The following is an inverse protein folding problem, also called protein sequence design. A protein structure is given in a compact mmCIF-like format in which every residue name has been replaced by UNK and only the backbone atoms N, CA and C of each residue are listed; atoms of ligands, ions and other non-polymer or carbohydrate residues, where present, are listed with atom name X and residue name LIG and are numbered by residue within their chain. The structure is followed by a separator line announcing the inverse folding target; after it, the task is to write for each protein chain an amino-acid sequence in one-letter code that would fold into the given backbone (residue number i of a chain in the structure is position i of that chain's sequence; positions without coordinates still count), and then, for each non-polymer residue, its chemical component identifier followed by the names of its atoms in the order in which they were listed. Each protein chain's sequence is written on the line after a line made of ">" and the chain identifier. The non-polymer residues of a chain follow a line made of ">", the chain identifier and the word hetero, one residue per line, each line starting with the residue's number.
data_IF_952484198151
#
_entry.id   IF_952484198151
#
_cell.length_a   1.000
_cell.length_b   1.000
_cell.length_c   1.000
_cell.angle_alpha   90.00
_cell.angle_beta   90.00
_cell.angle_gamma   90.00
#
_symmetry.space_group_name_H-M   'P 1'
#
loop_
_entity.id
_entity.type
_entity.pdbx_description
1 polymer ?
#
# COMPACT_ATOMS: atom_id res chain seq x y z
N UNK A 1 -4.15 -2.69 4.01
CA UNK A 1 -5.12 -3.24 3.01
C UNK A 1 -6.54 -4.21 3.19
N UNK A 2 -6.25 -5.36 3.51
CA UNK A 2 -7.01 -6.06 4.07
C UNK A 2 -8.34 -5.86 4.69
N UNK A 3 -8.67 -4.49 5.46
CA UNK A 3 -9.18 -4.01 6.34
C UNK A 3 -10.46 -3.21 5.25
N UNK A 4 -9.72 -2.42 4.68
CA UNK A 4 -10.66 -2.38 3.14
C UNK A 4 -11.46 -3.45 2.48
N UNK A 5 -10.54 -4.31 1.81
CA UNK A 5 -11.39 -5.20 1.34
C UNK A 5 -12.11 -6.03 2.23
N UNK A 6 -12.33 -6.32 3.32
CA UNK A 6 -13.43 -6.59 4.46
C UNK A 6 -14.42 -6.14 4.68
N UNK A 7 -14.08 -4.63 4.66
CA UNK A 7 -15.56 -3.56 4.30
C UNK A 7 -16.46 -3.95 2.76
N UNK A 8 -15.33 -4.50 2.00
CA UNK A 8 -16.63 -4.51 0.41
C UNK A 8 -16.78 -6.38 0.48
N UNK A 9 -16.53 -7.26 1.65
CA UNK A 9 -16.90 -8.58 1.19
C UNK A 9 -18.18 -8.90 1.84
N UNK A 10 -19.24 -9.68 1.08
CA UNK A 10 -20.46 -9.65 2.04
C UNK A 10 -20.46 -10.21 2.84
N UNK A 11 -19.55 -11.49 3.14
CA UNK A 11 -19.19 -12.68 4.36
C UNK A 11 -18.93 -11.76 5.64
N UNK A 12 -18.51 -10.76 5.38
CA UNK A 12 -18.01 -10.24 6.83
C UNK A 12 -19.01 -8.86 7.47
N UNK A 13 -20.56 -9.05 6.69
CA UNK A 13 -21.39 -8.16 7.29
C UNK A 13 -21.98 -8.78 8.65
N UNK A 14 -21.64 -7.30 9.34
CA UNK A 14 -21.97 -8.38 11.10
C UNK A 14 -21.21 -8.51 11.89
N UNK A 15 -19.70 -8.77 11.43
CA UNK A 15 -19.19 -9.45 11.84
C UNK A 15 -17.87 -8.09 12.73
N UNK A 16 -18.09 -7.15 12.45
CA UNK A 16 -17.19 -5.64 13.06
C UNK A 16 -18.31 -4.89 12.92
N UNK A 17 -18.00 -3.70 14.13
CA UNK A 17 -18.84 -2.49 14.31
C UNK A 17 -17.88 -1.58 13.71
N UNK A 18 -16.61 -1.36 13.88
CA UNK A 18 -15.42 -0.63 13.52
C UNK A 18 -13.87 -0.87 13.17
N UNK A 19 -14.05 0.04 12.51
CA UNK A 19 -12.15 -0.15 11.55
C UNK A 19 -11.24 0.51 11.77
N UNK A 20 -10.42 0.42 11.79
CA UNK A 20 -8.79 1.36 11.18
C UNK A 20 -8.04 0.83 10.71
N UNK A 21 -7.58 1.57 9.86
CA UNK A 21 -7.06 1.43 8.34
C UNK A 21 -5.83 2.26 8.68
N UNK A 22 -4.61 1.47 8.74
CA UNK A 22 -3.64 1.91 8.75
C UNK A 22 -2.59 2.20 7.44
N UNK A 23 -1.95 3.06 6.79
CA UNK A 23 -1.35 2.57 5.68
C UNK A 23 -1.71 1.88 4.64
N UNK A 24 -3.06 1.96 4.44
CA UNK A 24 -3.96 1.14 3.53
C UNK A 24 -5.10 1.59 3.03
N UNK A 25 -5.85 1.26 1.55
CA UNK A 25 -6.65 1.82 1.59
C UNK A 25 -7.23 0.37 0.18
N UNK A 26 -8.09 0.69 -0.33
CA UNK A 26 -9.01 -0.21 -1.24
C UNK A 26 -8.49 -0.54 -2.16
N UNK A 27 -7.70 -0.04 -2.99
CA UNK A 27 -6.98 0.01 -4.32
C UNK A 27 -5.72 -1.33 -4.62
N UNK A 28 -5.23 -2.25 -3.07
CA UNK A 28 -4.57 -2.82 -3.60
C UNK A 28 -4.85 -4.12 -3.82
N UNK A 29 -5.68 -4.28 -5.10
CA UNK A 29 -6.12 -5.57 -5.34
C UNK A 29 -6.01 -5.85 -6.99
N UNK A 30 -5.95 -7.14 -7.48
CA UNK A 30 -5.81 -7.31 -8.62
C UNK A 30 -7.18 -8.10 -9.31
N UNK A 31 -7.42 -7.69 -10.60
CA UNK A 31 -8.65 -8.29 -11.37
C UNK A 31 -7.78 -9.66 -11.47
N UNK A 32 -9.55 -10.36 -12.19
CA UNK A 32 -9.10 -12.14 -12.32
C UNK A 32 -8.18 -12.54 -13.12
N UNK A 33 -7.93 -11.60 -14.41
CA UNK A 33 -7.08 -12.14 -15.34
C UNK A 33 -5.60 -11.47 -15.44
N UNK A 34 -5.63 -10.51 -14.09
CA UNK A 34 -3.78 -10.36 -13.87
C UNK A 34 -3.51 -11.09 -12.85
N UNK A 35 -4.81 -11.13 -11.63
CA UNK A 35 -4.56 -12.38 -10.88
C UNK A 35 -3.83 -13.91 -11.47
N UNK A 36 -4.74 -14.08 -12.02
CA UNK A 36 -4.38 -15.33 -13.21
C UNK A 36 -3.31 -15.64 -14.10
N UNK A 37 -2.77 -14.31 -14.25
CA UNK A 37 -1.28 -14.11 -14.92
C UNK A 37 -0.61 -14.28 -13.98
N UNK A 38 -0.33 -13.75 -13.33
CA UNK A 38 0.73 -13.46 -11.52
C UNK A 38 0.70 -15.45 -11.25
N UNK A 39 -0.06 -16.36 -11.15
CA UNK A 39 -0.97 -17.56 -10.42
C UNK A 39 -0.06 -18.15 -11.56
N UNK A 40 -0.06 -18.23 -13.25
CA UNK A 40 0.54 -19.01 -14.10
C UNK A 40 1.91 -18.75 -14.00
N UNK A 41 2.53 -17.48 -13.67
CA UNK A 41 4.22 -17.13 -13.55
C UNK A 41 4.48 -17.84 -12.83
N UNK A 42 4.00 -18.16 -11.67
CA UNK A 42 4.22 -18.15 -10.16
C UNK A 42 4.40 -20.00 -10.18
N UNK A 43 3.45 -20.47 -10.82
CA UNK A 43 3.77 -21.71 -10.84
C UNK A 43 4.40 -22.39 -11.91
N UNK A 44 4.56 -21.48 -13.19
CA UNK A 44 5.38 -22.12 -14.07
C UNK A 44 7.05 -22.10 -13.49
N UNK A 45 7.43 -21.44 -12.35
CA UNK A 45 8.83 -21.26 -11.62
C UNK A 45 8.85 -22.51 -10.99
N UNK A 46 7.56 -23.20 -10.55
CA UNK A 46 7.80 -24.52 -9.43
C UNK A 46 7.67 -25.33 -10.62
N UNK A 47 8.06 -25.06 -11.95
CA UNK A 47 7.50 -26.83 -13.07
C UNK A 47 6.05 -26.97 -13.22
N UNK A 48 4.94 -26.14 -12.59
CA UNK A 48 3.55 -26.61 -13.12
C UNK A 48 3.25 -27.54 -11.57
N UNK A 49 3.51 -27.03 -10.67
CA UNK A 49 3.25 -28.68 -9.59
C UNK A 49 1.43 -29.06 -9.61
N UNK A 50 0.64 -29.90 -9.22
CA UNK A 50 -0.37 -30.03 -9.19
C UNK A 50 -1.04 -29.26 -7.52
N UNK A 51 -1.88 -29.53 -7.20
CA UNK A 51 -2.18 -28.73 -6.41
C UNK A 51 -1.80 -29.16 -4.82
N UNK A 52 -1.79 -31.38 -4.98
CA UNK A 52 -0.89 -31.98 -3.92
C UNK A 52 0.41 -32.04 -4.23
N UNK A 53 1.30 -31.67 -4.37
CA UNK A 53 2.56 -31.18 -4.93
C UNK A 53 2.71 -29.84 -4.51
N UNK A 54 2.02 -28.81 -4.68
CA UNK A 54 2.45 -27.34 -4.30
C UNK A 54 2.27 -27.41 -2.89
N UNK A 55 1.15 -28.34 -2.08
CA UNK A 55 0.70 -28.23 -0.84
C UNK A 55 1.99 -29.37 -0.23
N UNK A 56 2.97 -30.07 -0.59
CA UNK A 56 3.58 -30.54 -0.23
C UNK A 56 4.94 -29.82 -0.21
N UNK A 57 5.48 -29.16 -0.98
CA UNK A 57 6.68 -28.42 -1.61
C UNK A 57 6.95 -27.73 -0.66
N UNK A 58 8.44 -27.54 -0.58
CA UNK A 58 9.35 -26.64 0.35
C UNK A 58 8.88 -25.48 0.66
N UNK A 59 8.85 -24.92 1.82
CA UNK A 59 8.38 -23.17 1.94
C UNK A 59 9.43 -22.09 1.18
N UNK A 60 10.93 -23.02 1.39
CA UNK A 60 11.91 -21.92 1.03
C UNK A 60 11.73 -21.94 -0.65
N UNK A 61 11.26 -22.82 -1.30
CA UNK A 61 10.90 -23.37 -2.82
C UNK A 61 9.78 -22.21 -3.08
N UNK A 62 8.75 -22.42 -2.49
CA UNK A 62 7.96 -21.82 -2.60
C UNK A 62 8.49 -19.68 -2.46
N UNK A 63 8.71 -19.35 -1.35
CA UNK A 63 9.85 -17.85 -1.08
C UNK A 63 10.63 -17.93 -2.37
N UNK A 64 11.54 -18.45 -2.82
CA UNK A 64 12.07 -17.98 -4.12
C UNK A 64 11.43 -17.75 -4.95
N UNK A 65 10.03 -18.76 -5.67
CA UNK A 65 9.52 -18.29 -6.53
C UNK A 65 9.08 -17.11 -6.58
N UNK A 66 8.43 -16.96 -5.00
CA UNK A 66 7.70 -15.74 -5.10
C UNK A 66 8.74 -14.48 -5.27
N UNK A 67 9.85 -14.19 -4.64
CA UNK A 67 10.83 -13.09 -4.69
C UNK A 67 11.18 -12.93 -5.83
N UNK A 68 11.07 -14.40 -7.39
CA UNK A 68 11.86 -13.98 -8.45
C UNK A 68 10.35 -13.23 -9.47
N UNK A 69 9.27 -13.80 -8.87
CA UNK A 69 8.05 -13.34 -9.41
C UNK A 69 7.90 -11.34 -9.39
N UNK A 70 8.57 -11.31 -7.99
CA UNK A 70 8.62 -9.73 -7.64
C UNK A 70 9.70 -8.92 -8.64
N UNK A 71 10.54 -9.56 -8.22
CA UNK A 71 11.81 -8.94 -9.23
C UNK A 71 11.52 -8.80 -10.59
N UNK A 72 11.15 -9.86 -11.35
CA UNK A 72 10.28 -9.32 -12.75
C UNK A 72 9.76 -8.45 -12.58
N UNK A 73 8.95 -8.05 -11.73
CA UNK A 73 7.75 -7.31 -11.62
C UNK A 73 7.97 -6.08 -11.22
N UNK A 74 8.63 -5.82 -10.66
CA UNK A 74 9.58 -4.32 -10.34
C UNK A 74 9.77 -3.09 -10.97
N UNK A 75 10.26 -3.85 -12.18
CA UNK A 75 10.16 -2.18 -12.98
C UNK A 75 8.91 -2.11 -13.88
N UNK A 76 7.93 -2.60 -13.45
CA UNK A 76 6.49 -2.22 -14.17
C UNK A 76 5.79 -0.57 -13.54
N UNK A 77 5.93 0.24 -14.14
CA UNK A 77 5.65 1.44 -14.04
C UNK A 77 3.80 1.29 -13.01
N UNK A 78 3.84 1.95 -11.68
CA UNK A 78 2.50 1.81 -10.63
C UNK A 78 2.58 0.38 -10.05
N UNK A 79 3.18 -0.64 -10.43
CA UNK A 79 3.11 -1.83 -9.23
C UNK A 79 4.00 -2.08 -8.22
N UNK A 80 3.33 -2.14 -7.24
CA UNK A 80 4.13 -2.83 -5.85
C UNK A 80 5.04 -3.65 -6.12
N UNK A 81 5.82 -3.99 -5.89
CA UNK A 81 7.17 -5.77 -5.39
C UNK A 81 6.47 -6.93 -5.52
N UNK A 82 4.95 -6.28 -4.61
CA UNK A 82 4.35 -8.03 -3.77
C UNK A 82 3.69 -8.10 -5.29
N UNK A 83 4.06 -9.49 -5.08
CA UNK A 83 3.10 -10.20 -6.51
C UNK A 83 1.51 -10.53 -6.09
N UNK A 84 1.33 -11.11 -4.90
CA UNK A 84 0.30 -11.43 -4.45
C UNK A 84 -0.83 -10.56 -3.56
N UNK A 85 -1.38 -9.75 -4.29
CA UNK A 85 -2.92 -9.44 -3.28
C UNK A 85 -4.28 -9.54 -3.90
N UNK A 86 -5.30 -9.76 -3.07
CA UNK A 86 -6.05 -10.10 -2.99
C UNK A 86 -7.07 -9.88 -4.81
N UNK A 87 -7.43 -11.50 -5.14
CA UNK A 87 -8.19 -10.64 -6.67
C UNK A 87 -9.94 -10.80 -6.04
N UNK A 88 -10.48 -9.74 -6.91
CA UNK A 88 -11.69 -9.69 -7.03
C UNK A 88 -12.16 -10.71 -8.10
N UNK A 89 -13.82 -10.43 -8.30
CA UNK A 89 -14.60 -11.37 -9.14
C UNK A 89 -14.61 -12.55 -8.67
N UNK A 90 -14.61 -12.96 -7.68
CA UNK A 90 -15.26 -14.35 -6.97
C UNK A 90 -16.40 -13.88 -5.50
N UNK A 91 -16.63 -15.14 -5.04
CA UNK A 91 -18.19 -14.80 -4.13
C UNK A 91 -17.63 -14.28 -3.04
N UNK A 92 -16.32 -14.30 -2.69
CA UNK A 92 -16.16 -13.56 -1.18
C UNK A 92 -15.81 -11.86 -1.65
N UNK A 93 -15.21 -11.87 -2.82
CA UNK A 93 -14.60 -10.59 -3.39
C UNK A 93 -15.45 -10.24 -4.51
N UNK A 94 -16.36 -9.86 -4.69
CA UNK A 94 -17.29 -9.96 -6.36
C UNK A 94 -17.01 -8.62 -7.51
N UNK A 95 -16.58 -8.04 -6.75
CA UNK A 95 -15.69 -6.57 -7.44
C UNK A 95 -14.60 -5.88 -6.81
N UNK A 96 -14.15 -4.78 -7.43
CA UNK A 96 -13.31 -4.18 -6.97
C UNK A 96 -13.42 -3.64 -5.54
N UNK A 97 -12.71 -3.59 -4.61
CA UNK A 97 -13.55 -3.26 -3.21
C UNK A 97 -13.77 -1.60 -3.38
N UNK A 98 -12.83 -0.67 -4.02
CA UNK A 98 -12.78 0.16 -3.92
C UNK A 98 -14.07 0.79 -4.56
N UNK A 99 -14.47 0.02 -5.92
CA UNK A 99 -16.02 0.74 -6.50
C UNK A 99 -17.05 0.10 -5.20
N UNK A 100 -17.02 -0.87 -4.78
CA UNK A 100 -18.08 -1.60 -4.00
C UNK A 100 -18.53 -0.60 -2.49
N UNK A 101 -17.23 0.09 -2.32
CA UNK A 101 -17.00 1.10 -0.97
C UNK A 101 -17.61 2.34 -1.72
N UNK A 102 -16.95 2.78 -2.92
CA UNK A 102 -17.92 3.57 -3.73
C UNK A 102 -19.85 3.64 -3.18
N UNK A 103 -19.96 2.58 -3.44
CA UNK A 103 -21.43 2.37 -3.51
C UNK A 103 -21.82 2.22 -2.36
N UNK A 104 -21.66 2.47 -1.27
CA UNK A 104 -21.97 2.37 -0.13
C UNK A 104 -21.42 1.00 0.87
N UNK A 105 -20.64 -0.22 0.38
CA UNK A 105 -20.42 -1.01 1.22
C UNK A 105 -19.60 -0.73 2.23
N UNK A 106 -19.71 -1.41 3.97
CA UNK A 106 -19.21 -0.90 5.00
C UNK A 106 -19.82 0.48 5.48
N UNK A 107 -20.80 1.31 4.79
CA UNK A 107 -21.14 2.29 5.16
C UNK A 107 -21.59 2.52 6.82
N UNK A 108 -21.90 1.82 7.05
CA UNK A 108 -22.36 1.62 8.80
C UNK A 108 -21.09 1.15 9.76
N UNK A 109 -20.34 0.96 9.04
CA UNK A 109 -19.11 0.72 9.73
C UNK A 109 -18.18 1.98 10.01
N UNK A 110 -18.33 2.55 11.43
CA UNK A 110 -17.26 3.57 11.84
C UNK A 110 -15.87 3.19 11.40
N UNK A 111 -15.42 4.36 10.70
CA UNK A 111 -13.76 3.90 9.94
C UNK A 111 -12.76 5.03 10.21
N UNK A 112 -11.60 4.82 11.67
CA UNK A 112 -10.47 5.76 11.34
C UNK A 112 -9.33 5.46 10.02
N UNK A 113 -8.84 6.22 9.01
CA UNK A 113 -8.18 5.74 8.23
C UNK A 113 -7.17 6.99 8.05
N UNK A 114 -5.81 6.62 7.80
CA UNK A 114 -5.08 7.97 7.47
C UNK A 114 -3.17 6.92 6.94
N UNK A 115 -2.31 7.77 7.20
CA UNK A 115 -0.92 7.68 6.65
C UNK A 115 0.03 8.24 7.44
N UNK A 116 1.12 7.17 7.56
CA UNK A 116 2.32 8.37 8.20
C UNK A 116 2.99 9.21 6.86
N UNK A 117 3.66 10.29 6.95
CA UNK A 117 3.96 11.36 6.23
C UNK A 117 5.10 11.26 5.34
N UNK A 118 5.85 10.20 5.30
CA UNK A 118 7.38 9.80 4.70
C UNK A 118 7.19 7.85 5.05
N UNK A 119 5.67 7.74 3.96
CA UNK A 119 6.18 6.36 4.13
C UNK A 119 7.36 5.39 3.68
N UNK A 120 7.60 5.90 2.30
CA UNK A 120 8.06 5.22 1.35
C UNK A 120 10.13 5.53 1.98
N UNK A 121 10.22 6.52 3.06
CA UNK A 121 11.50 6.40 3.53
C UNK A 121 11.61 4.73 4.14
N UNK A 122 11.35 4.17 4.78
CA UNK A 122 11.14 2.75 5.33
C UNK A 122 11.46 1.95 4.29
N UNK A 123 11.88 2.31 3.04
CA UNK A 123 12.52 1.20 1.88
C UNK A 123 13.35 1.58 1.21
N UNK A 124 13.95 2.99 1.59
CA UNK A 124 15.32 3.61 1.01
C UNK A 124 15.59 4.19 0.13
N UNK A 125 14.05 4.58 -0.27
CA UNK A 125 13.72 5.79 -1.33
C UNK A 125 14.37 7.32 -1.27
N UNK A 126 14.81 7.62 -0.10
CA UNK A 126 16.13 8.72 0.14
C UNK A 126 16.94 9.11 0.03
N UNK A 127 17.39 7.97 -1.03
CA UNK A 127 19.01 7.52 -1.35
C UNK A 127 18.76 7.77 -2.89
N UNK A 128 17.49 8.11 -3.80
CA UNK A 128 17.07 8.58 -4.88
C UNK A 128 18.15 9.48 -5.28
N UNK A 129 18.18 9.57 -6.86
CA UNK A 129 19.02 10.45 -7.03
C UNK A 129 17.50 11.29 -8.19
N UNK A 130 18.76 12.20 -8.74
CA UNK A 130 17.32 13.13 -9.87
C UNK A 130 17.24 12.71 -11.16
N UNK A 131 18.10 12.26 -11.43
CA UNK A 131 17.85 11.43 -12.73
C UNK A 131 16.23 10.26 -12.39
N UNK A 132 16.74 9.35 -11.08
CA UNK A 132 15.62 8.09 -11.10
C UNK A 132 14.44 8.68 -10.64
N UNK A 133 14.14 10.00 -10.26
CA UNK A 133 12.80 10.69 -9.76
C UNK A 133 12.41 11.31 -11.02
N UNK A 134 13.31 11.91 -12.06
CA UNK A 134 12.82 12.30 -13.01
C UNK A 134 11.92 11.17 -14.09
N UNK A 135 12.92 9.80 -14.22
CA UNK A 135 11.93 8.38 -15.01
C UNK A 135 11.06 7.76 -14.24
N UNK A 136 11.18 8.03 -13.00
CA UNK A 136 10.02 7.44 -11.91
C UNK A 136 8.63 8.72 -12.20
N UNK A 137 8.77 9.81 -12.23
CA UNK A 137 7.76 10.96 -12.04
C UNK A 137 7.15 10.27 -14.22
N UNK A 138 8.27 10.77 -15.16
CA UNK A 138 7.50 10.22 -16.37
C UNK A 138 7.34 8.91 -16.76
N UNK A 139 7.25 7.56 -15.86
CA UNK A 139 6.41 6.52 -15.92
C UNK A 139 4.73 7.20 -15.12
N UNK A 140 4.54 7.91 -14.72
CA UNK A 140 3.58 8.01 -13.75
C UNK A 140 2.68 9.37 -14.41
N UNK A 141 3.08 10.25 -15.07
CA UNK A 141 2.53 11.25 -15.48
C UNK A 141 2.92 11.92 -16.88
N UNK A 142 1.91 12.63 -17.77
CA UNK A 142 2.09 13.59 -19.17
C UNK A 142 2.41 14.49 -18.82
N UNK A 143 2.42 15.07 -17.69
CA UNK A 143 3.52 16.38 -16.91
C UNK A 143 4.37 16.23 -15.61
N UNK A 144 5.81 15.48 -16.39
CA UNK A 144 6.73 15.47 -15.28
C UNK A 144 7.04 16.56 -14.37
N UNK A 145 7.59 17.77 -15.76
CA UNK A 145 7.99 18.98 -14.86
C UNK A 145 6.48 19.64 -13.98
N UNK A 146 5.28 19.68 -14.53
CA UNK A 146 4.49 20.37 -13.59
C UNK A 146 4.51 19.72 -12.33
N UNK A 147 3.99 18.22 -12.13
CA UNK A 147 4.41 17.49 -11.17
C UNK A 147 5.71 17.88 -10.34
N UNK A 148 6.70 17.55 -10.83
CA UNK A 148 8.16 18.19 -9.72
C UNK A 148 8.08 19.53 -9.29
N UNK A 149 7.06 20.35 -10.16
CA UNK A 149 7.27 21.82 -9.62
C UNK A 149 6.36 21.75 -9.08
N UNK A 150 5.21 21.13 -8.92
CA UNK A 150 4.36 21.48 -7.52
C UNK A 150 4.89 20.60 -6.07
N UNK A 151 5.39 19.62 -6.16
CA UNK A 151 5.59 19.14 -5.02
C UNK A 151 7.06 19.93 -4.56
N UNK A 152 8.00 20.48 -5.01
CA UNK A 152 8.91 21.65 -4.88
C UNK A 152 8.28 22.86 -4.33
N UNK A 153 7.81 23.01 -4.79
CA UNK A 153 6.89 24.10 -4.17
C UNK A 153 6.40 24.19 -3.12
N UNK A 154 5.57 23.16 -3.13
CA UNK A 154 4.59 22.84 -1.48
C UNK A 154 5.06 22.49 -0.54
N UNK A 155 6.52 21.57 -0.75
CA UNK A 155 7.38 20.65 0.48
C UNK A 155 8.24 21.65 0.70
N UNK A 156 8.78 22.50 -0.24
CA UNK A 156 10.45 23.03 0.31
C UNK A 156 10.94 22.67 -0.20
N UNK A 157 11.57 20.76 -0.57
CA UNK A 157 12.27 19.98 -0.49
C UNK A 157 12.99 20.05 -1.95
N UNK A 158 14.09 20.36 -1.97
CA UNK A 158 15.10 20.42 -2.84
C UNK A 158 15.89 19.32 -3.03
N UNK A 159 15.81 17.86 -1.96
CA UNK A 159 16.79 16.76 -2.14
C UNK A 159 15.93 15.90 -2.98
N UNK A 160 16.25 15.21 -3.72
CA UNK A 160 15.90 14.06 -4.59
C UNK A 160 15.05 13.10 -3.76
N UNK A 161 15.62 12.45 -3.16
CA UNK A 161 15.32 11.39 -2.38
C UNK A 161 13.83 11.82 -1.56
N UNK A 162 13.69 12.48 -1.26
CA UNK A 162 13.01 13.11 -0.26
C UNK A 162 11.56 13.30 -1.41
N UNK A 163 12.07 13.81 -2.08
CA UNK A 163 10.43 14.57 -3.36
C UNK A 163 9.92 12.97 -4.04
N UNK A 164 11.39 12.16 -3.80
CA UNK A 164 11.05 10.70 -4.52
C UNK A 164 10.34 9.88 -3.26
N UNK A 165 10.18 10.36 -2.15
CA UNK A 165 9.68 9.64 -1.07
C UNK A 165 8.38 10.22 -1.13
N UNK A 166 7.72 11.76 -0.99
CA UNK A 166 6.79 12.29 -1.05
C UNK A 166 5.76 12.07 -2.19
N UNK A 167 6.39 11.69 -3.28
CA UNK A 167 4.87 11.39 -4.58
C UNK A 167 5.15 10.19 -4.17
N UNK A 168 5.47 9.07 -4.02
CA UNK A 168 5.64 7.57 -3.73
C UNK A 168 4.53 7.82 -2.83
N UNK A 169 4.50 7.87 -1.33
CA UNK A 169 3.63 8.44 -0.23
C UNK A 169 2.40 8.78 -0.58
N UNK A 170 2.30 9.65 -1.00
CA UNK A 170 1.09 10.29 -1.92
C UNK A 170 0.41 9.12 -2.80
N UNK A 171 1.38 9.04 -3.56
CA UNK A 171 1.01 7.63 -4.67
C UNK A 171 0.27 6.71 -4.15
N UNK A 172 1.09 5.74 -3.45
CA UNK A 172 0.47 4.46 -2.59
C UNK A 172 0.08 4.33 -1.76
N UNK A 173 0.00 5.89 -0.53
CA UNK A 173 -0.71 5.95 0.61
C UNK A 173 -2.01 6.79 0.37
N UNK A 174 -1.05 7.39 0.80
CA UNK A 174 -2.00 8.89 1.02
C UNK A 174 -2.92 9.45 0.37
N UNK A 175 -2.80 9.58 -1.57
CA UNK A 175 -4.11 9.43 -2.15
C UNK A 175 -5.91 8.64 -2.70
N UNK A 176 -5.21 7.44 -2.21
CA UNK A 176 -5.61 6.46 -1.99
C UNK A 176 -6.52 6.45 -0.74
N UNK A 177 -5.70 7.04 0.25
CA UNK A 177 -6.77 6.76 1.37
C UNK A 177 -7.75 8.39 1.96
N UNK A 178 -7.21 9.62 1.11
CA UNK A 178 -8.60 10.14 0.89
C UNK A 178 -9.12 9.91 -0.09
N UNK A 179 -9.13 9.43 -1.36
CA UNK A 179 -10.19 9.02 -1.91
C UNK A 179 -10.84 7.86 -1.36
N UNK A 180 -10.84 6.68 -0.38
CA UNK A 180 -11.62 6.25 0.23
C UNK A 180 -12.50 6.75 1.56
N UNK A 181 -11.88 7.99 2.14
CA UNK A 181 -12.66 8.69 2.95
C UNK A 181 -13.12 9.53 2.37
N UNK A 182 -13.43 10.16 1.07
CA UNK A 182 -13.85 10.93 0.15
C UNK A 182 -15.53 10.14 0.29
N UNK A 183 -14.83 8.90 -0.96
CA UNK A 183 -15.98 8.16 -1.19
C UNK A 183 -16.88 7.38 -0.24
N UNK A 184 -16.42 7.41 1.56
CA UNK A 184 -17.57 6.96 2.83
C UNK A 184 -18.10 8.07 2.97
N UNK A 185 -17.24 9.13 2.88
CA UNK A 185 -18.22 10.37 3.30
C UNK A 185 -19.21 10.55 2.40
N UNK A 186 -19.26 10.31 1.02
CA UNK A 186 -20.44 10.61 0.45
C UNK A 186 -21.83 9.66 0.45
N UNK A 187 -21.24 8.86 0.92
CA UNK A 187 -22.61 8.07 1.41
C UNK A 187 -22.53 8.01 2.77
N UNK A 188 -22.62 8.84 3.02
CA UNK A 188 -22.86 9.48 4.82
C UNK A 188 -22.55 8.62 5.86
N UNK A 189 -21.03 7.60 5.80
CA UNK A 189 -20.58 6.76 6.48
C UNK A 189 -19.42 7.96 7.52
N UNK A 190 -19.90 7.32 8.91
CA UNK A 190 -18.82 7.99 9.55
C UNK A 190 -17.16 7.67 9.15
N UNK A 191 -16.14 8.39 8.81
CA UNK A 191 -15.31 8.61 8.54
C UNK A 191 -14.12 9.62 9.22
N UNK A 192 -13.19 9.13 9.64
CA UNK A 192 -12.02 9.77 10.14
C UNK A 192 -10.39 10.05 9.80
N UNK A 193 -9.56 10.82 9.20
CA UNK A 193 -8.57 10.83 8.57
C UNK A 193 -7.17 11.26 9.45
N UNK A 194 -6.52 10.40 9.83
CA UNK A 194 -5.31 10.96 10.33
C UNK A 194 -3.85 11.18 9.31
N UNK A 195 -3.01 11.92 9.68
CA UNK A 195 -1.64 11.56 9.45
C UNK A 195 -0.14 12.04 10.47
N UNK A 196 -0.10 10.71 10.47
CA UNK A 196 1.18 10.90 11.65
C UNK A 196 2.49 11.33 11.23
N UNK A 197 3.26 12.34 11.60
CA UNK A 197 4.19 13.29 11.29
C UNK A 197 5.06 13.04 12.49
N UNK A 198 5.39 12.26 13.35
CA UNK A 198 6.67 12.43 14.35
C UNK A 198 7.70 11.83 13.80
N UNK A 199 8.78 12.13 13.59
CA UNK A 199 9.73 12.21 12.68
C UNK A 199 11.02 11.42 13.78
N UNK A 200 11.00 10.24 13.56
CA UNK A 200 12.21 8.97 13.90
C UNK A 200 13.64 9.76 13.98
N UNK A 201 14.42 9.87 15.17
CA UNK A 201 15.93 9.82 15.20
C UNK A 201 16.49 8.90 14.52
N UNK A 202 15.99 8.00 14.64
CA UNK A 202 16.94 6.71 13.86
C UNK A 202 17.79 7.01 12.70
N UNK A 203 19.06 6.91 12.49
CA UNK A 203 19.89 6.74 11.38
C UNK A 203 20.02 8.33 11.13
N UNK A 204 20.08 8.34 11.93
CA UNK A 204 20.05 10.50 11.47
C UNK A 204 18.84 11.34 10.90
N UNK A 205 17.90 10.66 11.29
CA UNK A 205 16.72 11.02 10.68
C UNK A 205 16.43 10.83 9.72
N UNK A 206 16.74 9.81 8.50
CA UNK A 206 17.00 9.34 7.36
C UNK A 206 15.64 8.99 7.18
N UNK A 207 15.15 8.50 8.40
CA UNK A 207 13.33 7.75 8.05
C UNK A 207 11.81 8.69 7.66
N UNK A 208 12.33 9.89 8.68
CA UNK A 208 11.36 10.91 9.30
C UNK A 208 10.10 9.59 9.51
N UNK A 209 9.16 10.24 9.46
CA UNK A 209 7.89 9.70 9.45
C UNK A 209 7.57 7.99 8.96
N UNK A 210 8.22 7.41 8.85
CA UNK A 210 8.49 6.12 7.66
C UNK A 210 7.17 5.44 8.15
N UNK A 211 6.67 4.72 7.04
CA UNK A 211 6.02 3.84 7.22
C UNK A 211 5.99 2.72 8.78
N UNK A 212 4.54 2.22 9.32
CA UNK A 212 4.77 1.42 10.85
C UNK A 212 5.04 2.32 11.74
N UNK A 213 5.98 3.58 11.96
CA UNK A 213 6.68 4.00 12.85
C UNK A 213 5.07 4.22 13.78
N UNK A 214 3.50 5.03 13.25
CA UNK A 214 2.77 4.48 14.43
C UNK A 214 2.39 3.52 15.04
N UNK A 215 2.78 2.27 14.86
CA UNK A 215 2.23 1.10 15.43
C UNK A 215 2.46 1.41 16.79
N UNK A 216 3.72 1.52 17.51
CA UNK A 216 4.04 1.19 18.62
C UNK A 216 2.95 2.82 19.76
N UNK A 217 2.70 3.58 18.69
CA UNK A 217 2.12 4.83 19.45
C UNK A 217 0.30 4.24 19.84
N UNK A 218 -0.02 3.44 18.56
CA UNK A 218 -1.13 2.74 18.54
C UNK A 218 -1.73 2.04 19.54
N UNK A 219 -0.38 1.13 20.16
CA UNK A 219 -1.19 -0.26 20.62
C UNK A 219 0.15 0.44 22.44
N UNK A 220 0.23 1.74 22.77
CA UNK A 220 1.30 2.00 23.60
C UNK A 220 2.61 0.94 24.09
N UNK A 221 2.99 0.87 22.73
CA UNK A 221 4.55 0.15 23.11
C UNK A 221 5.37 0.55 23.32
N UNK A 222 5.90 1.89 23.03
CA UNK A 222 6.97 2.73 22.68
C UNK A 222 7.77 2.46 23.92
N UNK A 223 7.92 2.31 24.74
CA UNK A 223 8.84 1.45 25.95
C UNK A 223 9.35 0.14 25.88
N UNK A 224 9.02 -0.77 24.93
CA UNK A 224 9.69 -1.88 24.43
C UNK A 224 10.65 -2.21 23.84
N UNK A 225 11.65 -3.00 24.27
CA UNK A 225 13.31 -3.35 23.60
C UNK A 225 12.84 -3.69 21.95
N UNK A 226 13.83 -3.04 21.52
CA UNK A 226 13.79 -2.63 19.83
C UNK A 226 12.53 -1.65 19.03
N UNK A 227 12.11 -0.50 19.96
CA UNK A 227 11.17 0.20 19.56
C UNK A 227 12.73 1.38 19.61
N UNK A 228 12.84 2.04 20.84
CA UNK A 228 13.74 2.71 21.30
C UNK A 228 14.90 2.67 20.35
N UNK A 229 15.17 2.04 18.92
CA UNK A 229 15.83 2.29 18.12
C UNK A 229 15.74 3.30 17.05
N UNK A 230 14.08 3.60 17.25
CA UNK A 230 13.54 4.82 16.53
C UNK A 230 13.23 5.59 16.95
#
# INVERSE_FOLDING_TARGET
>A
FSVCNMLAMPSTDGLFHRAIAQSGAAHHTFDPEEGSGIAAEFLGRLGNPSTDELLAMDVGALLEAQEQVAADRSHLPGRNQEPFYPVWGHEALPRAPRELIAEGAGADIAMLTGTNEDELALWGVTGTTAAEVDDMVGAITEDPSGMLATYRRRLDVADPGWLACAIGTDRVFRIPAVRLADARHANGADTWMYRFSWDSRAFDGQFGAAHALEIPFAFNTIDRPGVDVF
#
